data_IF_701355111077
#
_entry.id   IF_701355111077
#
_cell.length_a   1.000
_cell.length_b   1.000
_cell.length_c   1.000
_cell.angle_alpha   90.00
_cell.angle_beta   90.00
_cell.angle_gamma   90.00
#
_symmetry.space_group_name_H-M   'P 1'
#
loop_
_entity.id
_entity.type
_entity.pdbx_description
1 polymer ?
#
# COMPACT_ATOMS: atom_id res chain seq x y z
N UNK A 1 38.63 -16.70 -2.58
CA UNK A 1 37.33 -15.61 -3.00
C UNK A 1 37.69 -15.06 -3.72
N UNK A 2 37.14 -15.22 -4.83
CA UNK A 2 37.50 -14.73 -6.30
C UNK A 2 36.43 -13.51 -6.31
N UNK A 3 35.88 -12.10 -5.97
CA UNK A 3 35.53 -10.71 -5.93
C UNK A 3 35.45 -10.87 -7.56
N UNK A 4 34.03 -11.27 -8.05
CA UNK A 4 33.73 -10.62 -9.49
C UNK A 4 32.78 -9.43 -9.01
N UNK A 5 33.02 -8.40 -9.07
CA UNK A 5 32.45 -7.23 -9.47
C UNK A 5 31.50 -7.06 -10.51
N UNK A 6 30.43 -7.27 -8.88
CA UNK A 6 28.91 -6.92 -10.02
C UNK A 6 28.70 -5.94 -10.80
N UNK A 7 28.63 -6.30 -11.90
CA UNK A 7 28.02 -5.01 -12.95
C UNK A 7 27.07 -4.12 -12.48
N UNK A 8 28.05 -2.79 -12.27
CA UNK A 8 27.29 -1.28 -11.62
C UNK A 8 26.34 -0.89 -13.15
N UNK A 9 24.71 -1.36 -12.94
CA UNK A 9 23.72 -0.83 -13.81
C UNK A 9 23.94 0.52 -14.09
N UNK A 10 25.05 1.28 -13.84
CA UNK A 10 24.92 2.48 -14.06
C UNK A 10 25.28 3.59 -12.84
N UNK A 11 26.15 4.59 -13.45
CA UNK A 11 26.53 5.61 -12.08
C UNK A 11 26.04 6.77 -13.10
N UNK A 12 25.13 7.68 -11.82
CA UNK A 12 24.47 8.26 -12.14
C UNK A 12 24.71 9.60 -11.01
N UNK A 13 23.97 11.04 -11.59
CA UNK A 13 24.22 12.53 -10.93
C UNK A 13 22.64 12.24 -10.72
N UNK A 14 22.55 12.95 -9.52
CA UNK A 14 20.58 13.14 -9.53
C UNK A 14 20.75 14.30 -8.84
N UNK A 15 19.83 14.94 -8.85
CA UNK A 15 19.12 16.14 -8.43
C UNK A 15 17.72 16.30 -8.15
N UNK A 16 16.91 16.63 -6.99
CA UNK A 16 15.59 16.70 -6.67
C UNK A 16 15.13 18.10 -5.90
N UNK A 17 14.49 18.75 -6.41
CA UNK A 17 13.62 19.72 -5.52
C UNK A 17 12.21 19.34 -5.36
N UNK A 18 11.44 19.90 -4.29
CA UNK A 18 10.02 19.54 -4.13
C UNK A 18 9.77 20.32 -3.33
N UNK A 19 8.60 21.25 -3.45
CA UNK A 19 8.14 22.53 -3.39
C UNK A 19 6.70 22.28 -2.90
N UNK A 20 6.19 22.73 -1.33
CA UNK A 20 4.70 21.97 -1.64
C UNK A 20 4.18 23.51 -0.59
N UNK A 21 2.81 23.39 -1.03
CA UNK A 21 1.85 24.38 0.00
C UNK A 21 0.85 23.51 0.14
N UNK A 22 0.07 23.66 1.69
CA UNK A 22 -1.24 22.84 1.43
C UNK A 22 -2.13 23.89 2.38
N UNK A 23 -3.20 23.95 2.06
CA UNK A 23 -4.27 24.91 2.48
C UNK A 23 -5.06 23.68 3.05
N UNK A 24 -5.77 23.83 3.72
CA UNK A 24 -7.07 22.86 5.17
C UNK A 24 -7.73 23.46 5.81
N UNK A 25 -9.44 23.14 5.33
CA UNK A 25 -10.38 23.64 6.05
C UNK A 25 -11.12 22.91 6.76
N UNK A 26 -11.97 22.96 7.90
CA UNK A 26 -13.02 22.28 8.40
C UNK A 26 -14.59 22.80 8.76
N UNK A 27 -15.65 22.46 8.33
CA UNK A 27 -17.18 23.51 8.02
C UNK A 27 -17.60 22.41 9.14
N UNK A 28 -18.09 23.03 10.22
CA UNK A 28 -19.66 22.44 11.17
C UNK A 28 -20.59 22.95 9.87
N UNK A 29 -21.02 21.81 9.17
CA UNK A 29 -22.79 22.49 8.42
C UNK A 29 -23.60 21.81 9.93
N UNK A 30 -23.58 21.36 10.73
CA UNK A 30 -24.56 20.93 11.45
C UNK A 30 -24.51 19.88 13.13
N UNK A 31 -24.99 19.60 13.55
CA UNK A 31 -24.69 18.82 14.57
C UNK A 31 -24.58 17.52 14.41
N UNK A 32 -22.86 17.43 14.51
CA UNK A 32 -22.48 15.96 14.19
C UNK A 32 -21.91 15.89 12.68
N UNK A 33 -22.15 16.74 11.98
CA UNK A 33 -21.83 16.77 10.44
C UNK A 33 -20.75 17.93 10.55
N UNK A 34 -19.24 17.58 10.07
CA UNK A 34 -18.62 18.20 9.23
C UNK A 34 -17.48 18.00 7.71
N UNK A 35 -17.82 18.55 7.26
CA UNK A 35 -17.42 18.93 5.76
C UNK A 35 -15.84 19.64 6.33
N UNK A 36 -14.64 18.49 5.29
CA UNK A 36 -13.38 18.74 5.30
C UNK A 36 -13.01 19.19 3.60
N UNK A 37 -12.49 20.34 3.79
CA UNK A 37 -11.50 20.45 1.93
C UNK A 37 -9.72 20.63 2.68
N UNK A 38 -9.38 19.81 1.50
CA UNK A 38 -8.13 20.39 1.39
C UNK A 38 -7.34 20.21 0.30
N UNK A 39 -6.43 21.15 -0.37
CA UNK A 39 -5.83 21.61 -1.58
C UNK A 39 -4.08 21.57 -1.02
N UNK A 40 -3.16 20.44 -1.87
CA UNK A 40 -1.93 20.49 -1.74
C UNK A 40 -1.67 20.92 -3.34
N UNK A 41 -1.00 21.80 -3.19
CA UNK A 41 -0.08 22.06 -4.24
C UNK A 41 1.36 21.92 -4.54
N UNK A 42 1.99 21.00 -5.17
CA UNK A 42 3.24 20.84 -5.78
C UNK A 42 4.04 21.13 -6.69
N UNK A 43 5.03 21.63 -6.13
CA UNK A 43 6.13 22.04 -7.49
C UNK A 43 7.49 20.54 -7.36
N UNK A 44 7.58 19.85 -8.23
CA UNK A 44 9.00 19.10 -8.22
C UNK A 44 9.63 18.77 -9.16
N UNK A 45 10.70 18.83 -9.27
CA UNK A 45 12.05 18.68 -9.95
C UNK A 45 12.95 17.32 -9.77
N UNK A 46 12.85 16.85 -11.13
CA UNK A 46 14.31 15.55 -11.04
C UNK A 46 15.25 15.76 -12.08
N UNK A 47 16.39 15.89 -12.20
CA UNK A 47 17.33 15.98 -12.52
C UNK A 47 18.24 14.14 -12.32
N UNK A 48 18.86 13.73 -13.65
CA UNK A 48 19.15 12.73 -13.71
C UNK A 48 20.51 13.31 -14.60
N UNK A 49 21.64 12.76 -14.39
CA UNK A 49 22.62 12.70 -15.80
C UNK A 49 23.20 11.21 -15.50
N UNK A 50 23.62 10.35 -16.65
CA UNK A 50 24.35 9.49 -16.43
C UNK A 50 25.70 9.55 -16.82
N UNK A 51 26.62 9.38 -15.97
CA UNK A 51 28.39 9.58 -15.94
C UNK A 51 29.16 8.94 -16.85
N UNK A 52 28.45 7.31 -17.74
CA UNK A 52 28.89 6.94 -18.60
C UNK A 52 28.65 7.33 -20.08
N UNK A 53 27.62 8.44 -20.14
CA UNK A 53 27.35 8.61 -21.13
C UNK A 53 26.40 10.41 -21.84
N UNK A 54 26.13 10.54 -22.59
CA UNK A 54 25.66 12.02 -22.79
C UNK A 54 24.28 12.24 -22.07
N UNK A 55 24.06 10.95 -22.02
CA UNK A 55 22.21 11.05 -21.70
C UNK A 55 21.87 11.69 -20.48
N UNK A 56 21.02 13.02 -20.42
CA UNK A 56 20.43 13.85 -19.10
C UNK A 56 19.02 13.35 -19.54
N UNK A 57 18.00 14.01 -18.30
CA UNK A 57 16.98 13.70 -18.20
C UNK A 57 16.95 14.86 -17.20
N UNK A 58 15.70 16.05 -17.07
CA UNK A 58 15.27 16.96 -16.30
C UNK A 58 13.74 16.95 -16.57
N UNK A 59 13.13 16.59 -15.55
CA UNK A 59 11.62 16.89 -15.56
C UNK A 59 11.52 17.78 -14.33
N UNK A 60 10.16 18.46 -14.83
CA UNK A 60 9.56 19.14 -13.52
C UNK A 60 7.49 18.34 -13.63
N UNK A 61 7.13 18.78 -12.89
CA UNK A 61 5.55 18.93 -12.13
C UNK A 61 5.34 19.82 -11.63
N UNK A 62 4.15 20.25 -11.78
CA UNK A 62 3.21 21.24 -10.95
C UNK A 62 1.71 20.52 -11.07
N UNK A 63 1.18 20.51 -9.98
CA UNK A 63 -0.06 20.03 -9.82
C UNK A 63 -0.45 20.33 -8.62
N UNK A 64 -1.65 20.12 -8.33
CA UNK A 64 -2.99 20.53 -7.18
C UNK A 64 -3.57 19.01 -7.27
N UNK A 65 -3.68 18.89 -5.63
CA UNK A 65 -4.50 17.74 -5.05
C UNK A 65 -5.05 17.80 -3.69
N UNK A 66 -6.44 17.88 -4.53
CA UNK A 66 -7.44 18.43 -3.47
C UNK A 66 -8.28 17.26 -3.38
N UNK A 67 -8.87 17.21 -2.01
CA UNK A 67 -9.69 16.47 -1.31
C UNK A 67 -11.09 16.84 -0.15
N UNK A 68 -12.24 16.22 -0.70
CA UNK A 68 -13.32 16.85 0.01
C UNK A 68 -13.83 15.24 0.96
N UNK A 69 -13.89 15.95 2.34
CA UNK A 69 -14.47 14.70 2.43
C UNK A 69 -16.11 15.23 3.55
N UNK A 70 -17.00 14.20 3.87
CA UNK A 70 -17.84 14.53 5.02
C UNK A 70 -17.76 13.37 5.89
N UNK A 71 -17.38 14.05 7.09
CA UNK A 71 -17.36 13.06 8.31
C UNK A 71 -19.19 13.76 9.38
N UNK A 72 -19.76 12.41 9.13
CA UNK A 72 -21.03 12.45 10.41
C UNK A 72 -20.91 11.38 11.94
N UNK A 73 -20.83 12.19 12.71
CA UNK A 73 -21.07 11.66 13.80
C UNK A 73 -22.63 11.29 14.06
N UNK A 74 -22.35 9.78 13.55
CA UNK A 74 -23.60 9.39 13.74
C UNK A 74 -24.73 9.02 15.03
N UNK A 75 -23.73 8.49 15.73
CA UNK A 75 -24.03 8.10 17.49
C UNK A 75 -22.53 8.78 18.22
N UNK A 76 -23.11 8.61 19.35
CA UNK A 76 -21.60 9.23 19.95
C UNK A 76 -20.47 7.99 20.22
N UNK A 77 -20.20 6.89 19.90
CA UNK A 77 -19.64 5.73 19.70
C UNK A 77 -19.70 5.85 18.15
N UNK A 78 -20.00 6.20 17.22
CA UNK A 78 -20.16 5.82 15.71
C UNK A 78 -19.83 7.45 14.96
N UNK A 79 -19.03 6.71 14.05
CA UNK A 79 -18.18 7.66 12.90
C UNK A 79 -18.54 7.54 11.56
N UNK A 80 -18.99 8.02 10.40
CA UNK A 80 -19.09 7.40 8.92
C UNK A 80 -18.32 9.15 8.74
N UNK A 81 -18.03 8.59 7.01
CA UNK A 81 -17.17 9.17 5.96
C UNK A 81 -17.58 8.79 5.24
N UNK A 82 -17.52 10.07 4.14
CA UNK A 82 -17.32 9.65 2.78
C UNK A 82 -16.04 10.79 2.45
N UNK A 83 -15.05 10.45 1.12
CA UNK A 83 -14.18 10.87 1.03
C UNK A 83 -14.67 10.64 -0.30
N UNK A 84 -13.70 12.09 -1.52
CA UNK A 84 -13.65 12.33 -2.93
C UNK A 84 -12.23 13.05 -2.76
N UNK A 85 -11.07 12.32 -3.50
CA UNK A 85 -9.71 12.57 -3.49
C UNK A 85 -9.39 12.65 -4.97
N UNK A 86 -8.40 13.34 -5.49
CA UNK A 86 -7.52 13.41 -6.27
C UNK A 86 -5.62 13.82 -5.77
N UNK A 87 -5.14 11.95 -6.63
CA UNK A 87 -3.74 12.06 -5.99
C UNK A 87 -2.91 12.06 -7.45
N UNK A 88 -1.48 12.69 -7.17
CA UNK A 88 -0.42 12.61 -7.93
C UNK A 88 0.60 12.21 -7.32
N UNK A 89 1.56 11.52 -8.33
CA UNK A 89 3.03 10.60 -7.96
C UNK A 89 3.69 10.79 -8.77
N UNK A 90 4.91 11.83 -8.76
CA UNK A 90 6.08 11.82 -10.08
C UNK A 90 6.98 10.53 -9.82
N UNK A 91 7.67 10.38 -11.05
CA UNK A 91 8.70 9.13 -10.87
C UNK A 91 9.46 9.50 -9.98
N UNK A 92 10.08 7.97 -9.21
CA UNK A 92 10.82 8.46 -8.42
C UNK A 92 12.07 8.16 -9.21
N UNK A 93 13.63 8.52 -8.26
CA UNK A 93 15.06 8.27 -9.61
C UNK A 93 15.19 6.89 -9.81
N UNK A 94 14.92 5.73 -8.89
CA UNK A 94 14.35 4.55 -9.58
C UNK A 94 13.77 3.86 -10.50
N UNK A 95 12.57 4.60 -11.19
CA UNK A 95 11.82 4.66 -11.74
C UNK A 95 12.11 5.01 -13.25
N UNK A 96 12.66 6.43 -12.68
CA UNK A 96 13.68 7.12 -13.70
C UNK A 96 15.10 6.55 -14.57
N UNK A 97 15.48 5.55 -13.37
CA UNK A 97 17.17 5.03 -14.18
C UNK A 97 17.22 4.02 -14.61
N UNK A 98 15.62 2.96 -14.37
CA UNK A 98 14.94 2.09 -14.95
C UNK A 98 13.80 2.17 -15.86
N UNK A 99 13.74 3.07 -16.31
CA UNK A 99 12.36 3.69 -17.26
C UNK A 99 12.51 2.57 -19.16
N UNK A 100 11.63 2.19 -19.38
CA UNK A 100 11.47 1.91 -20.33
C UNK A 100 10.54 2.35 -21.24
N UNK A 101 10.55 2.46 -22.80
CA UNK A 101 9.58 2.54 -23.44
C UNK A 101 8.16 1.54 -23.53
N UNK A 102 8.36 0.44 -23.21
CA UNK A 102 7.54 -0.53 -23.54
C UNK A 102 7.96 -1.66 -22.60
N UNK A 103 7.09 -2.86 -22.10
CA UNK A 103 7.21 -3.76 -21.29
C UNK A 103 8.53 -5.24 -22.15
N UNK A 104 8.23 -4.64 -23.27
CA UNK A 104 9.31 -5.57 -23.73
C UNK A 104 10.65 -5.06 -25.01
N UNK A 105 10.70 -3.77 -24.52
CA UNK A 105 11.78 -3.33 -24.76
C UNK A 105 13.19 -3.99 -24.82
N UNK A 106 13.62 -3.68 -26.01
CA UNK A 106 15.29 -4.86 -25.69
C UNK A 106 16.30 -4.02 -25.12
N UNK A 107 16.79 -4.60 -23.93
CA UNK A 107 18.09 -3.48 -23.13
C UNK A 107 19.43 -2.37 -23.80
N UNK A 108 18.92 -2.97 -25.23
CA UNK A 108 19.68 -1.43 -25.97
C UNK A 108 19.45 -0.41 -25.67
N UNK A 109 17.97 -0.46 -25.47
CA UNK A 109 17.12 0.70 -25.09
C UNK A 109 17.03 1.66 -24.27
N UNK A 110 17.69 1.18 -23.28
CA UNK A 110 17.92 1.48 -21.32
C UNK A 110 19.69 2.68 -21.86
N UNK A 111 20.37 2.44 -23.02
CA UNK A 111 20.94 3.77 -23.06
C UNK A 111 20.81 5.54 -22.86
N UNK A 112 19.40 5.36 -22.93
CA UNK A 112 18.66 6.85 -22.87
C UNK A 112 17.51 6.61 -21.64
N UNK A 113 17.78 8.24 -21.31
CA UNK A 113 16.49 8.24 -19.87
C UNK A 113 15.49 8.32 -20.56
N UNK A 114 14.43 7.78 -20.12
CA UNK A 114 13.24 7.68 -20.55
C UNK A 114 12.63 8.95 -19.93
N UNK A 115 11.48 9.84 -20.62
CA UNK A 115 10.73 10.22 -20.04
C UNK A 115 9.55 9.66 -19.31
N UNK A 116 9.10 9.54 -17.97
CA UNK A 116 7.88 8.99 -17.42
C UNK A 116 6.82 9.91 -16.91
N UNK A 117 5.34 9.90 -17.13
CA UNK A 117 4.48 10.54 -17.10
C UNK A 117 4.13 10.81 -15.59
N UNK A 118 3.87 11.59 -14.75
CA UNK A 118 2.96 11.24 -13.48
C UNK A 118 1.81 10.93 -13.58
N UNK A 119 1.97 9.72 -12.14
CA UNK A 119 0.82 8.76 -12.42
C UNK A 119 -0.46 9.59 -11.69
N UNK A 120 -1.35 9.46 -12.14
CA UNK A 120 -3.08 9.95 -11.32
C UNK A 120 -3.93 9.34 -10.80
N UNK A 121 -4.34 9.77 -9.55
CA UNK A 121 -5.55 8.73 -8.84
C UNK A 121 -6.67 9.68 -8.99
N UNK A 122 -8.07 9.43 -8.98
CA UNK A 122 -8.91 9.67 -8.64
C UNK A 122 -9.90 8.76 -7.63
N UNK A 123 -10.27 8.94 -6.16
CA UNK A 123 -10.61 7.85 -5.39
C UNK A 123 -11.70 8.65 -5.02
N UNK A 124 -12.65 7.54 -4.53
CA UNK A 124 -13.72 7.39 -3.59
C UNK A 124 -13.74 6.99 -2.19
N UNK A 125 -13.98 6.92 -1.35
CA UNK A 125 -13.98 6.00 -0.29
C UNK A 125 -15.25 6.20 0.83
N UNK A 126 -15.84 5.07 1.08
CA UNK A 126 -17.05 5.20 1.93
C UNK A 126 -16.54 4.59 3.61
N UNK A 127 -16.59 4.71 4.27
CA UNK A 127 -16.25 3.81 5.36
C UNK A 127 -16.79 4.31 7.11
N UNK A 128 -16.55 4.08 8.33
CA UNK A 128 -16.78 3.99 9.25
C UNK A 128 -16.35 3.05 10.43
N UNK A 129 -15.89 3.98 11.46
CA UNK A 129 -15.69 3.61 12.83
C UNK A 129 -16.28 3.58 13.90
N UNK A 130 -16.62 2.44 14.79
CA UNK A 130 -16.93 2.47 15.71
C UNK A 130 -16.37 1.84 17.42
N UNK A 131 -17.55 1.82 18.38
CA UNK A 131 -17.37 0.77 19.40
C UNK A 131 -18.87 0.24 19.94
N UNK A 132 -18.75 -0.82 19.80
CA UNK A 132 -19.58 -1.98 20.42
C UNK A 132 -19.40 -1.77 22.18
N UNK A 133 -20.51 -1.65 23.09
CA UNK A 133 -19.87 -2.12 24.37
C UNK A 133 -19.48 -0.93 25.21
N UNK A 134 -19.44 -0.95 26.42
CA UNK A 134 -18.50 -0.05 27.14
C UNK A 134 -17.61 -0.80 28.25
N UNK A 135 -16.31 0.32 28.64
CA UNK A 135 -15.72 -0.20 29.55
C UNK A 135 -14.47 -0.76 28.76
N UNK A 136 -14.03 -2.24 29.71
CA UNK A 136 -12.95 -2.85 29.22
C UNK A 136 -13.72 -4.23 28.29
N UNK A 137 -14.88 -4.14 28.04
CA UNK A 137 -15.82 -5.04 27.40
C UNK A 137 -16.07 -4.91 25.81
N UNK A 138 -15.20 -3.14 25.14
CA UNK A 138 -15.34 -2.25 24.14
C UNK A 138 -15.15 -2.95 22.90
N UNK A 139 -15.77 -3.61 21.89
CA UNK A 139 -15.27 -3.66 20.89
C UNK A 139 -15.12 -2.75 19.69
N UNK A 140 -13.71 -2.21 19.33
CA UNK A 140 -13.94 -1.04 18.26
C UNK A 140 -13.79 -1.66 17.02
N UNK A 141 -14.62 -0.92 16.14
CA UNK A 141 -14.51 -1.83 14.22
C UNK A 141 -13.96 -0.59 13.34
N UNK A 142 -13.60 -0.71 12.61
CA UNK A 142 -13.74 0.15 11.16
C UNK A 142 -13.71 -0.82 9.99
N UNK A 143 -14.92 -0.20 9.27
CA UNK A 143 -14.88 -0.72 7.80
C UNK A 143 -15.30 0.41 6.85
N UNK A 144 -14.29 0.01 5.83
CA UNK A 144 -14.15 1.28 4.29
C UNK A 144 -14.26 0.07 3.32
N UNK A 145 -14.90 0.81 2.12
CA UNK A 145 -14.96 0.61 1.01
C UNK A 145 -14.67 1.18 0.26
N UNK A 146 -13.63 1.44 -1.22
CA UNK A 146 -12.80 1.78 -1.60
C UNK A 146 -12.76 1.90 -3.63
N UNK A 147 -13.07 3.14 -4.25
CA UNK A 147 -12.36 2.56 -5.60
C UNK A 147 -11.41 4.30 -6.27
N UNK A 148 -10.41 3.27 -6.37
CA UNK A 148 -9.47 4.58 -7.40
C UNK A 148 -9.57 4.29 -9.00
N UNK A 149 -9.52 5.12 -9.76
CA UNK A 149 -9.18 5.20 -11.05
C UNK A 149 -7.91 5.93 -11.09
N UNK A 150 -6.97 5.14 -11.98
CA UNK A 150 -5.81 5.71 -12.24
C UNK A 150 -5.31 5.86 -13.61
N UNK A 151 -4.93 6.72 -13.87
CA UNK A 151 -4.04 7.19 -15.32
C UNK A 151 -2.95 7.55 -15.16
N UNK A 152 -1.97 6.26 -16.18
CA UNK A 152 -0.75 6.81 -16.53
C UNK A 152 0.30 6.11 -15.37
N UNK A 153 -0.18 4.59 -15.09
CA UNK A 153 0.75 4.41 -13.23
C UNK A 153 1.49 3.39 -13.83
N UNK A 154 2.41 3.72 -12.55
CA UNK A 154 3.88 3.28 -13.38
C UNK A 154 3.95 1.64 -12.63
N UNK A 155 4.21 0.95 -13.49
CA UNK A 155 4.22 -0.38 -14.26
C UNK A 155 5.81 -0.98 -14.17
N UNK A 156 6.23 -1.65 -13.34
CA UNK A 156 7.81 -2.46 -13.41
C UNK A 156 7.24 -3.81 -14.12
N UNK A 157 8.25 -3.87 -15.27
CA UNK A 157 8.37 -4.93 -16.07
C UNK A 157 9.66 -5.84 -15.16
N UNK A 158 9.43 -7.23 -15.32
CA UNK A 158 10.65 -8.25 -14.88
C UNK A 158 10.97 -9.14 -16.13
N UNK A 159 11.90 -9.58 -16.62
CA UNK A 159 12.51 -10.83 -17.41
C UNK A 159 12.00 -11.89 -16.94
N UNK A 160 12.40 -12.81 -17.74
CA UNK A 160 11.69 -14.78 -17.24
C UNK A 160 12.37 -15.30 -16.40
N UNK A 161 13.34 -14.30 -16.07
CA UNK A 161 14.17 -14.80 -14.45
C UNK A 161 13.21 -13.71 -12.89
N UNK A 162 12.09 -13.18 -13.32
CA UNK A 162 11.33 -12.05 -12.23
C UNK A 162 12.28 -11.23 -11.83
N UNK A 163 13.63 -10.60 -12.75
CA UNK A 163 14.51 -9.43 -12.60
C UNK A 163 13.48 -8.46 -12.60
N UNK A 164 13.36 -7.32 -12.12
CA UNK A 164 13.00 -6.12 -12.60
C UNK A 164 13.83 -5.52 -13.92
N UNK A 165 13.26 -4.90 -15.14
CA UNK A 165 13.64 -4.95 -16.23
C UNK A 165 13.96 -3.07 -16.67
N UNK A 166 12.40 -2.86 -16.22
CA UNK A 166 12.06 -1.62 -16.53
C UNK A 166 11.32 -1.16 -15.65
N UNK A 167 10.67 0.28 -16.12
CA UNK A 167 9.53 1.15 -15.52
C UNK A 167 8.88 1.80 -16.90
N UNK A 168 7.70 1.43 -16.94
CA UNK A 168 7.05 2.53 -17.59
C UNK A 168 5.65 3.09 -17.67
N UNK A 169 4.66 3.66 -18.42
CA UNK A 169 3.57 4.67 -18.13
C UNK A 169 2.58 4.18 -18.42
N UNK A 170 1.57 2.65 -17.53
CA UNK A 170 0.55 2.20 -18.51
C UNK A 170 -0.42 2.49 -19.00
N UNK A 171 -1.01 2.97 -20.26
CA UNK A 171 -1.64 3.68 -20.97
C UNK A 171 -3.06 3.37 -21.01
N UNK A 172 -3.36 2.07 -20.65
CA UNK A 172 -4.51 1.65 -20.73
C UNK A 172 -5.33 2.06 -19.35
N UNK A 173 -4.83 2.28 -18.01
CA UNK A 173 -4.94 3.26 -16.80
C UNK A 173 -5.65 1.53 -16.29
N UNK A 174 -6.04 1.40 -14.51
CA UNK A 174 -5.77 0.73 -13.69
C UNK A 174 -7.28 0.75 -12.94
N UNK A 175 -7.91 0.33 -11.99
CA UNK A 175 -9.09 0.36 -11.09
C UNK A 175 -7.91 -0.50 -9.88
N UNK A 176 -7.89 0.51 -8.59
CA UNK A 176 -8.24 -0.30 -7.68
C UNK A 176 -9.20 -0.29 -6.27
N UNK A 177 -9.59 -1.05 -6.19
CA UNK A 177 -11.28 -1.25 -5.64
C UNK A 177 -11.14 -2.43 -4.41
N UNK A 178 -11.94 -2.05 -3.36
CA UNK A 178 -11.46 -3.27 -2.48
C UNK A 178 -12.45 -2.61 -1.24
N UNK A 179 -12.48 -3.45 -0.67
CA UNK A 179 -13.39 -3.09 0.93
C UNK A 179 -11.80 -3.87 2.20
N UNK A 180 -12.01 -3.03 3.19
CA UNK A 180 -10.83 -3.26 4.70
C UNK A 180 -11.95 -2.99 5.83
N UNK A 181 -11.54 -4.80 7.11
CA UNK A 181 -12.11 -4.35 7.47
C UNK A 181 -11.57 -3.98 8.70
N UNK A 182 -11.76 -3.93 9.62
CA UNK A 182 -10.82 -3.97 11.40
C UNK A 182 -11.55 -4.30 12.44
N UNK A 183 -11.08 -5.13 13.44
CA UNK A 183 -11.63 -5.43 14.82
C UNK A 183 -10.62 -5.26 15.79
N UNK A 184 -11.07 -4.51 16.87
CA UNK A 184 -9.96 -5.00 18.27
C UNK A 184 -11.22 -4.62 18.91
N UNK A 185 -10.93 -5.34 20.71
CA UNK A 185 -11.06 -5.83 21.76
C UNK A 185 -10.57 -6.29 23.13
N UNK A 186 -10.62 -5.82 23.94
CA UNK A 186 -10.29 -6.95 25.12
C UNK A 186 -11.73 -7.45 25.86
N UNK A 187 -11.99 -8.85 26.37
CA UNK A 187 -12.46 -9.16 26.98
C UNK A 187 -12.01 -9.79 28.43
N UNK A 188 -12.47 -9.78 29.86
CA UNK A 188 -12.16 -10.56 30.74
C UNK A 188 -12.21 -11.86 30.56
N UNK A 189 -11.41 -12.56 30.79
CA UNK A 189 -11.51 -14.21 31.19
C UNK A 189 -10.51 -14.72 31.86
N UNK A 190 -11.44 -15.31 32.94
CA UNK A 190 -11.10 -16.07 34.31
C UNK A 190 -10.13 -14.56 35.02
N UNK A 191 -8.99 -14.78 35.25
CA UNK A 191 -8.09 -14.15 36.12
C UNK A 191 -7.39 -13.00 35.21
N UNK A 192 -7.20 -12.95 34.19
CA UNK A 192 -6.95 -12.16 32.90
C UNK A 192 -7.83 -11.37 32.02
N UNK A 193 -7.08 -11.04 31.11
CA UNK A 193 -8.14 -10.61 29.44
C UNK A 193 -7.59 -11.50 28.04
N UNK A 194 -8.39 -11.59 26.93
CA UNK A 194 -7.97 -11.72 26.22
C UNK A 194 -7.96 -10.32 25.42
N UNK A 195 -7.23 -9.91 24.50
CA UNK A 195 -6.94 -9.06 23.77
C UNK A 195 -6.85 -9.91 22.62
N UNK A 196 -7.92 -9.15 21.51
CA UNK A 196 -8.15 -9.90 20.16
C UNK A 196 -8.08 -8.59 19.32
N UNK A 197 -7.11 -8.51 18.07
CA UNK A 197 -7.07 -7.96 16.96
C UNK A 197 -6.99 -8.67 15.68
N UNK A 198 -8.03 -7.84 14.74
CA UNK A 198 -8.03 -8.87 13.28
C UNK A 198 -8.40 -7.76 12.28
N UNK A 199 -7.47 -7.98 11.12
CA UNK A 199 -7.85 -7.16 9.99
C UNK A 199 -7.95 -8.18 9.07
N UNK A 200 -9.29 -7.73 8.00
CA UNK A 200 -9.41 -8.12 6.46
C UNK A 200 -9.44 -7.06 5.32
N UNK A 201 -8.88 -7.58 4.69
CA UNK A 201 -8.10 -6.33 3.14
C UNK A 201 -8.76 -7.74 1.93
N UNK A 202 -9.66 -6.75 1.14
CA UNK A 202 -9.80 -7.55 -0.30
C UNK A 202 -9.57 -6.43 -1.10
N UNK A 203 -8.74 -6.42 -1.93
CA UNK A 203 -8.48 -5.79 -2.99
C UNK A 203 -8.61 -6.66 -4.29
N UNK A 204 -9.12 -5.81 -5.57
CA UNK A 204 -9.74 -6.40 -7.25
C UNK A 204 -9.44 -4.63 -7.77
N UNK A 205 -7.95 -5.13 -7.84
CA UNK A 205 -6.70 -4.41 -8.38
C UNK A 205 -6.64 -4.95 -10.25
N UNK A 206 -7.23 -4.14 -11.19
CA UNK A 206 -7.38 -4.41 -12.23
C UNK A 206 -6.74 -3.21 -13.52
N UNK A 207 -6.22 -4.31 -14.78
CA UNK A 207 -5.77 -3.14 -15.43
C UNK A 207 -7.16 -2.66 -16.56
N UNK A 208 -7.47 -2.21 -16.70
CA UNK A 208 -8.96 -1.41 -17.39
C UNK A 208 -8.86 -1.13 -19.13
N UNK A 209 -7.94 -1.31 -19.57
CA UNK A 209 -7.50 -1.21 -21.06
C UNK A 209 -6.38 -1.46 -21.36
N UNK A 210 -5.58 -1.44 -22.57
CA UNK A 210 -4.58 -2.33 -23.01
C UNK A 210 -4.20 -3.60 -23.05
N UNK A 211 -2.79 -4.17 -23.14
CA UNK A 211 -2.38 -5.42 -23.26
C UNK A 211 -3.04 -6.51 -21.93
N UNK A 212 -2.74 -5.94 -21.18
CA UNK A 212 -3.83 -6.25 -19.94
C UNK A 212 -4.99 -6.19 -19.56
N UNK A 213 -5.77 -6.07 -20.26
CA UNK A 213 -7.37 -4.99 -20.01
C UNK A 213 -7.90 -6.55 -19.24
N UNK A 214 -8.65 -6.22 -17.98
CA UNK A 214 -9.20 -7.35 -17.60
C UNK A 214 -8.35 -7.96 -16.36
N UNK A 215 -7.27 -8.17 -17.06
CA UNK A 215 -6.16 -8.91 -15.93
C UNK A 215 -5.43 -7.97 -14.29
N UNK A 216 -5.76 -8.88 -13.25
CA UNK A 216 -5.61 -8.64 -12.37
C UNK A 216 -3.95 -8.19 -12.09
N UNK A 217 -3.36 -6.75 -11.45
CA UNK A 217 -2.56 -6.25 -11.17
C UNK A 217 -1.44 -7.29 -10.25
N UNK A 218 -0.31 -8.39 -11.19
CA UNK A 218 0.56 -8.89 -10.28
C UNK A 218 1.38 -8.57 -9.08
N UNK A 219 1.55 -9.61 -7.83
CA UNK A 219 2.12 -9.41 -6.71
C UNK A 219 0.87 -8.76 -5.35
N UNK A 220 -0.15 -8.64 -5.99
CA UNK A 220 -2.01 -7.68 -5.00
C UNK A 220 -2.43 -9.17 -5.13
N UNK A 221 -2.59 -9.49 -3.36
CA UNK A 221 -3.24 -10.38 -2.85
C UNK A 221 -4.61 -9.71 -2.88
N UNK A 222 -5.77 -10.86 -3.38
CA UNK A 222 -7.16 -10.35 -3.63
C UNK A 222 -7.75 -10.97 -1.85
N UNK A 223 -7.01 -11.07 -0.87
CA UNK A 223 -7.13 -11.37 0.33
C UNK A 223 -6.05 -11.66 0.97
N UNK A 224 -6.28 -10.78 2.51
CA UNK A 224 -5.17 -10.65 2.76
C UNK A 224 -5.76 -10.07 4.54
N UNK A 225 -5.87 -11.91 5.26
CA UNK A 225 -6.13 -11.73 7.20
C UNK A 225 -5.10 -11.39 7.96
N UNK A 226 -5.12 -10.88 8.82
CA UNK A 226 -4.18 -11.13 9.80
C UNK A 226 -4.96 -10.41 11.25
N UNK A 227 -4.62 -11.93 12.28
CA UNK A 227 -5.53 -11.76 13.01
C UNK A 227 -4.77 -12.01 14.55
N UNK A 228 -4.34 -11.54 15.43
CA UNK A 228 -3.96 -11.98 16.80
C UNK A 228 -4.75 -12.01 18.09
N UNK A 229 -4.21 -13.05 18.84
CA UNK A 229 -5.42 -13.36 20.08
C UNK A 229 -4.09 -13.37 21.35
N UNK A 230 -4.37 -12.43 21.99
CA UNK A 230 -2.85 -12.35 23.53
C UNK A 230 -3.95 -12.90 24.77
N UNK A 231 -3.37 -13.55 25.18
CA UNK A 231 -4.25 -13.64 27.07
C UNK A 231 -3.37 -12.99 27.11
N UNK A 232 -3.96 -11.92 27.96
CA UNK A 232 -3.13 -10.70 29.44
C UNK A 232 -3.51 -11.88 31.15
N UNK A 233 -2.30 -12.19 31.41
CA UNK A 233 -1.95 -12.17 33.00
C UNK A 233 -1.03 -12.06 33.61
N UNK A 234 -1.55 -10.97 34.61
CA UNK A 234 -0.34 -10.42 35.10
C UNK A 234 0.44 -9.53 34.36
N UNK A 235 2.00 -9.30 34.54
CA UNK A 235 2.99 -9.59 33.76
C UNK A 235 3.08 -9.53 32.52
N UNK A 236 2.04 -10.55 32.16
CA UNK A 236 2.38 -11.91 30.96
C UNK A 236 1.62 -11.22 29.77
N UNK A 237 1.71 -11.83 28.50
CA UNK A 237 0.57 -11.29 27.42
C UNK A 237 1.46 -12.25 26.43
N UNK A 238 0.44 -13.31 26.02
CA UNK A 238 1.01 -14.24 25.08
C UNK A 238 0.10 -14.67 24.53
N UNK A 239 0.44 -15.44 23.33
CA UNK A 239 -0.81 -15.98 21.85
C UNK A 239 -0.48 -16.34 20.62
N UNK A 240 -1.16 -16.72 20.25
CA UNK A 240 -1.22 -16.82 18.58
C UNK A 240 -1.38 -15.36 17.53
N UNK A 241 -0.51 -15.32 16.39
CA UNK A 241 -1.11 -14.52 15.66
C UNK A 241 -1.12 -15.49 14.21
N UNK A 242 -1.79 -15.13 13.00
CA UNK A 242 -1.86 -15.35 11.79
C UNK A 242 -2.04 -14.18 10.88
N UNK A 243 -1.24 -14.50 9.64
CA UNK A 243 -1.30 -13.76 8.18
C UNK A 243 -1.81 -15.01 7.65
N UNK A 244 -2.84 -14.42 6.98
CA UNK A 244 -3.76 -15.66 5.64
C UNK A 244 -3.95 -14.95 4.42
N UNK A 245 -3.36 -15.67 3.44
CA UNK A 245 -4.13 -15.35 1.99
C UNK A 245 -4.40 -16.25 1.47
N UNK A 246 -5.97 -16.34 1.48
CA UNK A 246 -7.12 -17.54 1.11
C UNK A 246 -6.47 -18.20 -0.26
N UNK A 247 -6.09 -16.92 -1.17
CA UNK A 247 -6.60 -17.19 -2.72
C UNK A 247 -4.96 -16.52 -3.69
N UNK A 248 -4.70 -17.56 -4.57
CA UNK A 248 -3.68 -17.50 -5.21
C UNK A 248 -3.43 -16.27 -5.76
N UNK A 249 -1.95 -15.77 -5.95
CA UNK A 249 -2.23 -13.96 -6.71
C UNK A 249 -0.46 -14.17 -7.49
N UNK A 250 -1.48 -13.72 -9.21
CA UNK A 250 -0.82 -13.87 -10.25
C UNK A 250 0.31 -12.92 -9.92
N UNK A 251 1.85 -13.63 -10.41
CA UNK A 251 2.81 -13.23 -10.34
C UNK A 251 3.52 -12.18 -11.38
N UNK A 252 2.72 -12.32 -12.70
CA UNK A 252 2.91 -10.96 -13.67
C UNK A 252 1.58 -10.82 -14.35
N UNK A 253 1.46 -9.81 -15.00
CA UNK A 253 0.58 -9.20 -14.74
C UNK A 253 -0.15 -9.75 -16.72
N UNK A 254 0.30 -10.70 -17.63
CA UNK A 254 -0.45 -11.67 -18.26
C UNK A 254 -1.79 -12.14 -17.21
N UNK A 255 -1.39 -12.73 -16.45
CA UNK A 255 -2.02 -13.70 -15.19
C UNK A 255 -1.71 -14.84 -16.07
N UNK A 256 -0.64 -15.55 -16.37
CA UNK A 256 0.06 -16.52 -16.71
C UNK A 256 -0.49 -17.76 -15.87
N UNK A 257 -1.53 -19.25 -16.41
CA UNK A 257 -1.82 -20.03 -15.87
C UNK A 257 -0.67 -20.66 -14.99
N UNK A 258 -0.31 -21.01 -14.13
CA UNK A 258 0.68 -21.83 -13.56
C UNK A 258 1.73 -20.62 -12.82
N UNK A 259 1.62 -19.27 -13.21
CA UNK A 259 2.66 -18.39 -12.63
C UNK A 259 1.82 -17.67 -11.86
N UNK A 260 1.67 -18.39 -10.55
CA UNK A 260 0.74 -17.81 -9.12
C UNK A 260 1.65 -18.03 -8.42
N UNK A 261 1.53 -17.44 -7.15
CA UNK A 261 1.83 -17.57 -5.95
C UNK A 261 0.79 -18.18 -5.29
N UNK A 262 0.88 -19.71 -4.66
CA UNK A 262 -0.13 -20.32 -4.13
C UNK A 262 -0.85 -19.52 -3.07
N UNK A 263 -2.03 -19.59 -2.14
CA UNK A 263 -2.84 -19.52 -1.23
C UNK A 263 -2.31 -19.90 -0.08
N UNK A 264 -1.52 -19.08 1.10
CA UNK A 264 -0.61 -19.57 2.35
C UNK A 264 -1.50 -19.08 3.76
N UNK A 265 -1.02 -19.88 4.92
CA UNK A 265 -1.30 -19.21 6.26
C UNK A 265 -0.02 -19.10 6.57
N UNK A 266 -0.14 -18.41 7.63
CA UNK A 266 0.87 -18.40 8.59
C UNK A 266 1.07 -18.34 9.59
N UNK A 267 1.12 -19.30 10.77
CA UNK A 267 1.03 -19.11 12.32
C UNK A 267 2.12 -18.74 13.02
N UNK A 268 1.98 -17.68 13.79
CA UNK A 268 3.07 -17.39 14.31
C UNK A 268 2.54 -17.61 16.46
N UNK A 269 3.52 -16.77 16.49
CA UNK A 269 3.36 -16.57 18.63
C UNK A 269 3.96 -15.66 18.91
N UNK A 270 3.27 -15.14 20.26
CA UNK A 270 3.78 -13.74 20.43
C UNK A 270 3.99 -14.03 22.51
N UNK A 271 5.31 -13.81 22.79
CA UNK A 271 5.20 -13.39 24.52
C UNK A 271 6.03 -12.35 25.12
N UNK A 272 4.77 -11.55 25.80
CA UNK A 272 5.58 -10.15 25.82
C UNK A 272 5.65 -10.14 27.64
N UNK A 273 6.60 -10.09 27.75
CA UNK A 273 6.34 -9.41 29.63
C UNK A 273 6.57 -8.53 29.64
N UNK A 274 6.21 -7.71 30.98
CA UNK A 274 6.27 -6.40 30.79
C UNK A 274 6.33 -6.33 32.94
N UNK A 275 7.15 -5.49 33.41
CA UNK A 275 7.49 -4.37 34.55
C UNK A 275 7.89 -3.55 34.84
N UNK A 276 6.81 -2.48 35.51
CA UNK A 276 7.57 -1.33 35.08
C UNK A 276 7.13 -0.69 33.80
N UNK A 277 9.09 -0.13 33.44
CA UNK A 277 9.42 1.02 32.45
C UNK A 277 9.75 -0.84 31.36
N UNK A 278 10.23 -1.53 32.14
CA UNK A 278 10.58 -2.58 30.98
C UNK A 278 9.55 -3.77 30.45
N UNK A 279 10.07 -3.31 28.92
CA UNK A 279 9.02 -4.71 28.51
C UNK A 279 10.21 -5.57 27.67
N UNK A 280 9.67 -6.86 27.57
CA UNK A 280 10.70 -7.66 27.08
C UNK A 280 9.85 -8.49 25.62
N UNK A 281 10.12 -8.64 24.88
CA UNK A 281 8.91 -9.39 24.21
C UNK A 281 9.84 -11.17 23.18
N UNK A 282 9.24 -12.06 22.39
CA UNK A 282 9.65 -12.68 21.62
C UNK A 282 8.76 -13.34 21.26
N UNK A 283 8.87 -13.06 19.79
CA UNK A 283 8.15 -13.64 18.76
C UNK A 283 8.63 -14.39 17.89
N UNK A 284 7.90 -15.76 17.45
CA UNK A 284 8.10 -16.46 16.52
C UNK A 284 7.67 -16.52 15.62
N UNK A 285 8.21 -16.03 14.25
CA UNK A 285 6.80 -16.14 12.74
C UNK A 285 6.95 -17.65 12.08
N UNK A 286 5.84 -17.98 11.40
CA UNK A 286 5.41 -19.18 10.73
C UNK A 286 6.30 -20.45 11.47
N UNK A 287 5.35 -20.65 12.50
CA UNK A 287 6.01 -21.74 13.85
C UNK A 287 5.61 -23.11 13.00
N UNK A 288 4.89 -23.21 11.69
CA UNK A 288 4.70 -24.42 11.44
C UNK A 288 5.20 -25.00 9.66
N UNK A 289 6.61 -24.18 9.52
CA UNK A 289 7.21 -24.01 8.56
C UNK A 289 6.70 -24.42 7.14
N UNK A 290 5.82 -23.33 7.43
CA UNK A 290 5.21 -23.09 6.03
C UNK A 290 5.96 -22.72 4.72
N UNK A 291 6.09 -23.55 3.61
CA UNK A 291 6.75 -22.99 2.43
C UNK A 291 6.06 -21.85 1.71
N UNK A 292 6.59 -21.10 0.73
CA UNK A 292 5.29 -19.72 0.31
C UNK A 292 6.44 -19.42 -0.80
#
# INVERSE_FOLDING_TARGET
ANGQQMQRFGSYDLGAQNLQALAAADWRLAPGWTLLGSVQWSHLTRDAQRRSSAAQLNQDWSFATPKIGLNWAATPTTRLWANLSRSHEAPTFWEIVSATVAPNSPATAQAELVRLKMQRATTIELGGAGRWGEGAHAVHWTAAVYRSVLADELISTTDANGIKVGTYNYAGGTRHQGVELGLSGSQRVGTGALDVRASWTYSDFRFRGGEYAGNQIAGVPRQLINAEVLYRMGAWRFGPHVRWMPVSTPTDHANTPGAEQDAYGLLGRKLEWRDGPLALYVQADNVTDRRY
#
